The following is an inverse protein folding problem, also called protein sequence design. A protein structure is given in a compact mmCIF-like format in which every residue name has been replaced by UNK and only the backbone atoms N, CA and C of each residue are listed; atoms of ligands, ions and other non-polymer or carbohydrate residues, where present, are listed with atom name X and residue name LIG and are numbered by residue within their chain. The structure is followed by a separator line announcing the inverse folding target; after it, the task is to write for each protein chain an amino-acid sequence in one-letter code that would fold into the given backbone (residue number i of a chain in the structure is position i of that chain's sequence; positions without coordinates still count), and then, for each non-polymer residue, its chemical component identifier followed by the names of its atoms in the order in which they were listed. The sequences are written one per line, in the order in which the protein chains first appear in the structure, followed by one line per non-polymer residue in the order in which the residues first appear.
data_IF_546165198965
#
_entry.id   IF_546165198965
#
_cell.length_a   1.000
_cell.length_b   1.000
_cell.length_c   1.000
_cell.angle_alpha   90.00
_cell.angle_beta   90.00
_cell.angle_gamma   90.00
#
_symmetry.space_group_name_H-M   'P 1'
#
loop_
_entity.id
_entity.type
_entity.pdbx_description
1 polymer ?
#
# COMPACT_ATOMS: atom_id res chain seq x y z
N UNK A 1 16.94 3.45 12.65
CA UNK A 1 15.92 3.88 12.55
C UNK A 1 14.99 4.53 11.54
N UNK A 2 14.43 3.71 10.84
CA UNK A 2 13.46 4.05 9.41
C UNK A 2 12.59 5.05 9.59
N UNK A 3 12.52 6.20 9.78
CA UNK A 3 11.77 7.27 10.66
C UNK A 3 11.04 7.17 9.56
N UNK A 4 9.45 6.79 10.10
CA UNK A 4 8.33 7.27 9.38
C UNK A 4 8.02 8.28 8.87
N UNK A 5 8.82 9.75 9.48
CA UNK A 5 8.71 11.03 8.67
C UNK A 5 9.47 10.97 7.37
N UNK A 6 11.01 10.18 7.27
CA UNK A 6 11.68 10.14 6.42
C UNK A 6 11.11 9.51 4.93
N UNK A 7 9.73 8.06 5.30
CA UNK A 7 9.77 7.35 4.78
C UNK A 7 8.39 8.46 3.98
N UNK A 8 7.61 9.52 4.82
CA UNK A 8 6.45 10.36 4.14
C UNK A 8 7.32 11.72 3.26
N UNK A 9 8.34 11.99 3.40
CA UNK A 9 8.77 13.02 2.84
C UNK A 9 9.51 12.58 1.58
N UNK A 10 9.89 11.06 1.34
CA UNK A 10 10.23 10.15 0.25
C UNK A 10 8.86 9.80 -0.57
N UNK A 11 7.94 9.56 -0.50
CA UNK A 11 6.96 9.49 -0.90
C UNK A 11 5.81 10.61 -1.65
N UNK A 12 6.12 12.07 -0.82
CA UNK A 12 5.90 13.39 -1.27
C UNK A 12 6.72 13.95 -2.51
N UNK A 13 8.36 13.19 -3.30
CA UNK A 13 9.09 13.74 -3.92
C UNK A 13 8.22 13.56 -5.43
N UNK A 14 7.54 12.84 -5.74
CA UNK A 14 7.17 12.19 -6.90
C UNK A 14 8.05 10.92 -7.59
N UNK A 15 9.40 10.88 -6.85
CA UNK A 15 10.06 9.64 -7.22
C UNK A 15 10.08 8.50 -6.56
N UNK A 16 9.38 8.50 -5.67
CA UNK A 16 9.24 7.09 -4.74
C UNK A 16 8.97 5.61 -5.75
N UNK A 17 10.16 5.22 -5.48
CA UNK A 17 9.99 3.94 -5.93
C UNK A 17 9.19 2.92 -5.02
N UNK A 18 8.25 1.71 -5.46
CA UNK A 18 7.19 0.90 -4.61
C UNK A 18 8.47 -0.35 -4.14
N UNK A 19 9.51 -0.49 -4.43
CA UNK A 19 10.35 -1.23 -3.67
C UNK A 19 11.19 -0.70 -2.68
N UNK A 20 11.12 0.81 -2.62
CA UNK A 20 11.81 1.41 -1.49
C UNK A 20 10.39 1.75 -0.59
N UNK A 21 9.34 1.72 -0.33
CA UNK A 21 8.00 1.52 0.28
C UNK A 21 8.15 -0.74 0.86
N UNK A 22 8.54 -1.32 0.27
CA UNK A 22 8.74 -2.78 0.50
C UNK A 22 9.80 -3.02 1.46
N UNK A 23 11.20 -2.28 1.19
CA UNK A 23 12.56 -2.36 1.70
C UNK A 23 12.25 -1.69 3.58
N UNK A 24 11.52 -1.08 3.35
CA UNK A 24 10.83 0.05 4.66
C UNK A 24 9.93 -0.97 5.47
N UNK A 25 9.28 -1.61 5.11
CA UNK A 25 8.18 -2.64 6.11
C UNK A 25 9.26 -3.69 6.11
N UNK A 26 9.76 -4.12 5.04
CA UNK A 26 10.82 -5.39 5.45
C UNK A 26 11.70 -4.93 6.59
N UNK A 27 12.51 -4.02 6.43
CA UNK A 27 13.42 -3.79 7.61
C UNK A 27 12.56 -2.91 9.12
N UNK A 28 11.59 -2.82 9.10
CA UNK A 28 10.76 -1.80 10.48
C UNK A 28 9.56 -2.67 11.12
N UNK A 29 8.93 -3.93 10.03
CA UNK A 29 7.80 -4.45 10.35
C UNK A 29 8.00 -6.42 10.38
N UNK A 30 7.63 -6.70 11.13
CA UNK A 30 7.02 -8.20 10.44
C UNK A 30 6.00 -8.37 10.07
N UNK A 31 6.40 -9.19 8.61
CA UNK A 31 4.70 -9.56 7.87
C UNK A 31 4.53 -11.16 7.82
N UNK A 32 2.94 -10.81 8.15
CA UNK A 32 2.03 -12.47 8.25
C UNK A 32 0.82 -12.41 7.00
N UNK A 33 1.26 -13.30 5.86
CA UNK A 33 0.64 -13.25 4.92
C UNK A 33 -1.12 -13.21 5.73
N UNK A 34 -2.09 -12.47 4.42
CA UNK A 34 -3.45 -11.70 5.35
C UNK A 34 -3.95 -11.53 4.11
N UNK A 35 -5.39 -11.98 4.17
CA UNK A 35 -6.47 -12.05 3.51
C UNK A 35 -7.31 -10.63 3.51
N UNK A 36 -7.39 -9.96 2.61
CA UNK A 36 -7.97 -8.53 2.57
C UNK A 36 -9.02 -8.48 1.36
N UNK A 37 -10.58 -7.16 1.37
CA UNK A 37 -10.82 -6.56 1.01
C UNK A 37 -10.23 -5.24 0.76
N UNK A 38 -10.25 -4.92 -0.72
CA UNK A 38 -10.01 -3.25 -0.87
C UNK A 38 -11.04 -2.69 -2.09
N UNK A 39 -12.23 -2.31 -1.07
CA UNK A 39 -13.38 -1.68 -2.17
C UNK A 39 -13.85 -2.73 -3.00
N UNK A 40 -14.01 -3.72 -2.37
CA UNK A 40 -14.81 -4.74 -3.40
C UNK A 40 -13.86 -5.80 -4.02
N UNK A 41 -12.50 -5.53 -4.22
CA UNK A 41 -11.42 -5.95 -4.35
C UNK A 41 -11.12 -7.41 -3.50
N UNK A 42 -11.44 -8.36 -3.58
CA UNK A 42 -10.94 -9.64 -2.45
C UNK A 42 -9.60 -9.99 -2.96
N UNK A 43 -8.63 -10.62 -1.75
CA UNK A 43 -7.45 -10.89 -2.07
C UNK A 43 -6.90 -12.22 -0.77
N UNK A 44 -7.19 -13.21 -1.92
CA UNK A 44 -6.52 -14.21 -0.69
C UNK A 44 -5.50 -14.06 -0.04
N UNK A 45 -4.85 -14.67 1.06
CA UNK A 45 -3.53 -14.65 1.96
C UNK A 45 -2.39 -15.21 0.62
N UNK A 46 -1.21 -14.59 0.50
CA UNK A 46 -0.63 -14.66 -0.50
C UNK A 46 -0.48 -14.09 -1.46
N UNK A 47 -1.83 -13.74 -2.04
CA UNK A 47 -2.12 -12.84 -3.25
C UNK A 47 -1.81 -11.63 -2.94
N UNK A 48 -1.24 -10.80 -4.15
CA UNK A 48 -0.91 -9.37 -4.12
C UNK A 48 -0.43 -9.05 -2.84
N UNK A 49 0.90 -9.84 -2.47
CA UNK A 49 1.54 -9.20 -0.96
C UNK A 49 2.12 -7.71 -0.96
N UNK A 50 2.61 -7.22 -2.09
CA UNK A 50 2.94 -6.01 -2.65
C UNK A 50 1.89 -4.54 -1.99
N UNK A 51 0.92 -5.01 -2.49
CA UNK A 51 -0.29 -4.11 -2.12
C UNK A 51 -0.91 -4.65 -0.24
N UNK A 52 -0.79 -6.41 -0.01
CA UNK A 52 -1.56 -6.23 1.22
C UNK A 52 -0.51 -5.66 2.11
N UNK A 53 1.11 -5.57 2.19
CA UNK A 53 1.83 -4.87 2.94
C UNK A 53 1.65 -2.94 2.98
N UNK A 54 1.55 -2.96 1.89
CA UNK A 54 1.24 -1.45 1.55
C UNK A 54 0.13 -0.74 2.03
N UNK A 55 -1.04 -1.15 1.99
CA UNK A 55 -2.03 -1.37 2.90
C UNK A 55 -2.10 -1.65 4.34
N UNK A 56 -1.42 -2.50 4.80
CA UNK A 56 -1.06 -3.02 6.07
C UNK A 56 -0.24 -1.80 6.99
N UNK A 57 0.29 -1.08 6.37
CA UNK A 57 1.34 -0.38 6.23
C UNK A 57 0.96 1.05 6.78
N UNK A 58 -0.42 1.59 5.63
CA UNK A 58 -1.00 2.81 5.78
C UNK A 58 -2.31 3.07 6.80
N UNK A 59 -2.38 1.57 6.71
CA UNK A 59 -3.49 1.48 8.62
C UNK A 59 -3.12 1.47 9.55
N UNK A 60 -1.90 0.57 9.81
CA UNK A 60 -1.17 0.81 10.49
C UNK A 60 -0.93 2.20 11.09
N UNK A 61 -0.32 2.72 10.23
CA UNK A 61 0.61 4.44 10.50
C UNK A 61 -0.36 5.27 10.59
N UNK A 62 -1.37 5.58 9.84
CA UNK A 62 -2.85 6.26 9.76
C UNK A 62 -1.86 7.10 8.83
N UNK A 63 -1.77 6.84 7.65
CA UNK A 63 -1.31 7.55 6.53
C UNK A 63 -2.76 7.66 5.84
N UNK A 64 -2.53 8.62 5.21
CA UNK A 64 -3.55 9.23 4.31
C UNK A 64 -3.50 8.83 3.37
N UNK A 65 -4.72 8.62 2.19
CA UNK A 65 -5.05 7.72 0.98
C UNK A 65 -4.16 8.51 -0.21
N UNK A 66 -3.96 9.60 0.20
CA UNK A 66 -3.16 10.08 -1.08
C UNK A 66 -1.55 9.58 -0.55
N UNK A 67 -1.20 9.21 0.75
CA UNK A 67 0.37 9.06 1.10
C UNK A 67 0.11 7.46 1.28
N UNK A 68 -0.71 6.15 0.96
CA UNK A 68 -0.89 5.43 0.58
C UNK A 68 -1.18 5.02 -1.24
N UNK A 69 -1.78 5.88 -1.59
CA UNK A 69 -1.40 6.04 -3.38
C UNK A 69 0.50 6.51 -3.77
N UNK A 70 0.85 6.95 -3.21
CA UNK A 70 2.15 7.43 -3.04
C UNK A 70 2.84 6.00 -3.15
N UNK A 71 3.12 5.39 -1.84
CA UNK A 71 3.61 3.82 -1.72
C UNK A 71 3.39 3.14 -2.59
N UNK A 72 2.66 3.46 -3.60
CA UNK A 72 2.35 2.47 -4.76
C UNK A 72 4.00 2.83 -5.66
N UNK A 73 4.75 4.08 -5.57
CA UNK A 73 5.51 4.76 -6.75
C UNK A 73 4.90 4.55 -8.06
N UNK A 74 5.53 3.82 -8.87
CA UNK A 74 5.57 3.45 -10.27
C UNK A 74 4.77 2.92 -11.14
N UNK A 75 3.95 1.77 -9.93
CA UNK A 75 2.72 0.93 -10.22
C UNK A 75 1.67 2.43 -9.95
N UNK A 76 1.64 3.36 -9.27
CA UNK A 76 0.59 4.37 -8.49
C UNK A 76 0.21 5.31 -10.36
N UNK A 77 1.68 5.55 -10.29
CA UNK A 77 2.07 6.68 -11.53
C UNK A 77 1.81 6.25 -13.64
N UNK A 78 1.97 4.78 -13.20
CA UNK A 78 1.39 3.86 -14.35
C UNK A 78 -0.35 4.01 -14.33
N UNK A 79 -0.66 3.60 -13.53
CA UNK A 79 -2.68 3.67 -13.10
C UNK A 79 -3.00 5.18 -13.27
N UNK A 80 -2.29 6.04 -13.31
CA UNK A 80 -3.08 7.44 -13.27
C UNK A 80 -2.69 7.62 -15.00
N UNK A 81 -1.59 7.12 -15.44
CA UNK A 81 -1.32 7.18 -16.90
C UNK A 81 -2.10 6.80 -17.89
N UNK A 82 -2.92 5.62 -17.23
CA UNK A 82 -3.91 4.63 -17.78
C UNK A 82 -5.42 4.77 -17.26
N UNK A 83 -6.04 5.58 -17.40
CA UNK A 83 -7.51 5.78 -16.60
C UNK A 83 -8.55 4.48 -17.20
N UNK A 84 -8.11 3.70 -18.82
CA UNK A 84 -8.97 3.27 -18.92
C UNK A 84 -8.39 1.76 -18.95
N UNK A 85 -7.37 1.60 -18.39
CA UNK A 85 -6.57 0.45 -17.76
C UNK A 85 -7.23 -0.36 -16.86
N UNK A 86 -7.11 -1.65 -17.02
CA UNK A 86 -7.73 -2.88 -15.75
C UNK A 86 -6.83 -4.01 -15.22
N UNK A 87 -5.66 -2.94 -15.00
CA UNK A 87 -4.20 -4.01 -14.16
C UNK A 87 -3.98 -2.87 -12.85
N UNK A 88 -3.41 -3.39 -12.24
CA UNK A 88 -3.28 -3.20 -10.73
C UNK A 88 -4.72 -2.59 -9.93
N UNK A 89 -5.55 -3.93 -9.81
CA UNK A 89 -7.10 -3.93 -9.33
C UNK A 89 -7.10 -3.13 -7.96
N UNK A 90 -6.11 -3.41 -7.21
CA UNK A 90 -6.10 -2.54 -5.32
C UNK A 90 -5.57 -1.55 -5.80
N UNK A 91 -4.81 -0.65 -6.92
CA UNK A 91 -4.41 0.51 -6.95
C UNK A 91 -5.70 1.04 -7.59
N UNK A 92 -6.74 0.54 -8.22
CA UNK A 92 -7.52 1.22 -8.73
C UNK A 92 -8.47 0.98 -7.91
N UNK A 93 -9.04 0.32 -6.92
CA UNK A 93 -10.00 0.02 -5.82
C UNK A 93 -9.75 0.97 -4.71
N UNK A 94 -8.22 1.43 -4.71
CA UNK A 94 -7.96 2.57 -3.39
C UNK A 94 -7.99 3.96 -4.02
N UNK A 95 -8.51 4.20 -5.19
CA UNK A 95 -8.04 5.66 -5.67
C UNK A 95 -9.88 5.54 -5.75
N UNK A 96 -10.58 4.81 -5.95
CA UNK A 96 -12.29 4.82 -5.99
C UNK A 96 -12.50 4.71 -4.66
N UNK A 97 -12.42 4.05 -3.28
CA UNK A 97 -12.71 4.08 -2.17
C UNK A 97 -12.02 4.07 -1.15
N UNK A 98 -10.50 4.70 -0.90
CA UNK A 98 -9.89 4.91 -0.27
C UNK A 98 -8.95 3.80 0.55
N UNK A 99 -8.70 4.67 1.81
CA UNK A 99 -8.22 3.63 2.86
C UNK A 99 -9.78 3.01 3.93
N UNK A 100 -10.52 3.80 3.94
CA UNK A 100 -12.19 3.30 4.36
C UNK A 100 -12.55 2.00 3.90
N UNK A 101 -12.53 1.81 2.48
CA UNK A 101 -12.96 0.46 1.54
C UNK A 101 -11.68 -0.97 1.88
N UNK A 102 -10.88 -0.19 2.94
CA UNK A 102 -10.10 -1.53 2.72
C UNK A 102 -10.11 -2.37 4.42
N UNK A 103 -10.23 -3.34 4.14
CA UNK A 103 -10.60 -4.81 5.26
C UNK A 103 -9.48 -5.49 5.41
N UNK A 104 -8.76 -5.64 6.26
CA UNK A 104 -8.37 -6.86 6.78
C UNK A 104 -9.49 -7.62 7.94
N UNK A 105 -9.12 -9.11 8.16
CA UNK A 105 -9.49 -9.91 9.02
C UNK A 105 -8.80 -9.95 9.99
N UNK A 106 -7.12 -9.52 9.98
CA UNK A 106 -6.49 -9.42 11.13
C UNK A 106 -4.87 -8.68 10.23
N UNK A 107 -4.57 -7.78 11.44
CA UNK A 107 -3.42 -7.21 11.08
C UNK A 107 -2.32 -7.69 10.30
N UNK A 108 -2.29 -7.26 9.25
CA UNK A 108 -1.24 -8.04 8.29
C UNK A 108 0.54 -7.56 9.02
N UNK A 109 0.37 -6.46 9.40
CA UNK A 109 1.88 -5.63 9.86
C UNK A 109 2.36 -5.87 11.58
N UNK A 110 3.14 -5.82 12.27
CA UNK A 110 3.67 -5.98 13.48
C UNK A 110 4.61 -5.27 13.57
N UNK A 111 4.52 -3.84 14.28
CA UNK A 111 6.15 -3.17 14.70
C UNK A 111 6.92 -4.08 15.16
N UNK A 112 8.39 -4.11 14.76
CA UNK A 112 9.27 -4.50 15.20
C UNK A 112 10.04 -4.17 16.73
#
# INVERSE_FOLDING_TARGET
MNDLNTLRASLQSGKHLFADTLAFVAASYEYQPQAFNNGGVENAAGQNEGSCKTLGLALLEGLSDQEALLAFGEHYRSVVATPEGSDHGNIRALIAHGLAGVQFTQQPLTRR
#
